data_IF_414126231639
#
_entry.id   IF_414126231639
#
_cell.length_a   1.000
_cell.length_b   1.000
_cell.length_c   1.000
_cell.angle_alpha   90.00
_cell.angle_beta   90.00
_cell.angle_gamma   90.00
#
_symmetry.space_group_name_H-M   'P 1'
#
loop_
_entity.id
_entity.type
_entity.pdbx_description
1 polymer ?
#
# COMPACT_ATOMS: atom_id res chain seq x y z
N UNK A 1 17.91 31.78 -26.42
CA UNK A 1 18.61 30.92 -25.58
C UNK A 1 17.87 30.28 -24.23
N UNK A 2 16.84 29.62 -23.76
CA UNK A 2 16.05 29.76 -23.11
C UNK A 2 15.04 28.11 -23.01
N UNK A 3 14.69 28.19 -23.95
CA UNK A 3 13.46 26.83 -24.48
C UNK A 3 13.93 25.78 -24.01
N UNK A 4 15.28 25.58 -24.21
CA UNK A 4 15.67 23.85 -23.60
C UNK A 4 15.63 23.59 -22.67
N UNK A 5 15.73 24.78 -21.58
CA UNK A 5 16.09 24.43 -20.03
C UNK A 5 14.45 24.12 -19.62
N UNK A 6 13.94 25.01 -20.37
CA UNK A 6 12.01 25.32 -19.58
C UNK A 6 11.63 23.64 -20.03
N UNK A 7 12.31 23.50 -21.28
CA UNK A 7 11.42 21.81 -21.71
C UNK A 7 11.88 20.51 -20.87
N UNK A 8 13.43 20.91 -20.37
CA UNK A 8 14.12 19.82 -19.22
C UNK A 8 13.73 19.97 -18.10
N UNK A 9 13.49 21.23 -17.57
CA UNK A 9 12.25 21.00 -16.63
C UNK A 9 11.02 20.31 -16.47
N UNK A 10 10.20 20.80 -17.34
CA UNK A 10 9.11 20.50 -17.55
C UNK A 10 8.90 19.07 -17.64
N UNK A 11 10.02 18.37 -18.44
CA UNK A 11 10.10 16.65 -19.01
C UNK A 11 10.29 16.29 -17.50
N UNK A 12 11.10 16.63 -16.57
CA UNK A 12 11.66 16.18 -15.04
C UNK A 12 10.62 16.04 -14.43
N UNK A 13 9.87 17.31 -14.04
CA UNK A 13 8.63 17.28 -13.75
C UNK A 13 7.47 16.41 -13.72
N UNK A 14 7.41 16.38 -15.37
CA UNK A 14 6.15 15.43 -15.57
C UNK A 14 6.70 13.78 -15.44
N UNK A 15 8.14 13.45 -15.51
CA UNK A 15 8.52 12.16 -14.85
C UNK A 15 8.67 11.88 -13.24
N UNK A 16 8.86 12.66 -12.52
CA UNK A 16 8.39 13.40 -11.05
C UNK A 16 6.96 12.61 -11.01
N UNK A 17 6.43 13.23 -11.41
CA UNK A 17 4.41 13.67 -11.12
C UNK A 17 4.14 11.47 -11.79
N UNK A 18 4.60 10.97 -12.72
CA UNK A 18 4.54 10.20 -13.23
C UNK A 18 4.80 8.66 -11.64
N UNK A 19 6.24 8.66 -11.58
CA UNK A 19 6.74 8.35 -10.58
C UNK A 19 6.31 8.27 -9.34
N UNK A 20 5.63 9.29 -9.03
CA UNK A 20 5.20 9.68 -7.48
C UNK A 20 3.65 8.89 -7.43
N UNK A 21 2.95 9.33 -8.30
CA UNK A 21 1.90 8.38 -8.84
C UNK A 21 1.74 6.61 -8.98
N UNK A 22 2.73 6.15 -9.64
CA UNK A 22 2.88 4.75 -9.70
C UNK A 22 3.25 4.62 -8.65
N UNK A 23 4.18 5.21 -7.59
CA UNK A 23 4.37 4.67 -6.36
C UNK A 23 3.35 4.57 -5.39
N UNK A 24 2.65 5.81 -5.16
CA UNK A 24 1.51 5.51 -4.58
C UNK A 24 0.34 4.51 -5.21
N UNK A 25 0.26 4.36 -6.51
CA UNK A 25 -0.74 3.64 -6.65
C UNK A 25 -0.06 2.01 -6.16
N UNK A 26 1.23 2.14 -6.67
CA UNK A 26 1.77 0.81 -5.73
C UNK A 26 1.74 0.15 -4.56
N UNK A 27 1.84 1.18 -3.50
CA UNK A 27 1.15 0.85 -2.10
C UNK A 27 -0.33 0.55 -1.83
N UNK A 28 -1.10 1.36 -2.27
CA UNK A 28 -2.44 1.49 -2.33
C UNK A 28 -2.84 0.31 -2.57
N UNK A 29 -2.13 -0.49 -3.88
CA UNK A 29 -1.95 -2.32 -3.67
C UNK A 29 -2.11 -2.67 -3.32
N UNK A 30 -0.20 -2.92 -2.32
CA UNK A 30 0.25 -3.70 -1.08
C UNK A 30 -0.94 -3.85 0.02
N UNK A 31 -1.59 -2.53 0.04
CA UNK A 31 -2.18 -1.82 1.62
C UNK A 31 -3.76 -3.09 1.21
N UNK A 32 -4.76 -3.02 -0.29
CA UNK A 32 -5.43 -4.12 -0.29
C UNK A 32 -5.10 -5.25 -0.18
N UNK A 33 -4.10 -5.57 -0.59
CA UNK A 33 -3.38 -7.33 -0.27
C UNK A 33 -3.24 -7.19 1.18
N UNK A 34 -2.54 -6.21 1.50
CA UNK A 34 -2.09 -6.67 3.30
C UNK A 34 -4.23 -6.74 3.91
N UNK A 35 -5.07 -5.83 3.74
CA UNK A 35 -6.10 -6.23 4.01
C UNK A 35 -6.91 -7.67 3.81
N UNK A 36 -6.56 -7.83 2.47
CA UNK A 36 -6.82 -9.30 2.00
C UNK A 36 -6.32 -10.30 2.94
N UNK A 37 -5.16 -10.25 3.53
CA UNK A 37 -4.70 -11.22 4.57
C UNK A 37 -5.30 -10.87 6.01
N UNK A 38 -5.10 -10.00 6.38
CA UNK A 38 -6.05 -10.09 7.24
C UNK A 38 -7.26 -10.03 7.36
N UNK A 39 -8.00 -9.84 6.33
CA UNK A 39 -9.31 -10.31 6.07
C UNK A 39 -9.86 -12.09 6.04
N UNK A 40 -8.59 -12.48 5.52
CA UNK A 40 -8.59 -14.13 5.76
C UNK A 40 -8.24 -14.50 7.18
N UNK A 41 -7.55 -14.43 7.88
CA UNK A 41 -7.61 -14.19 9.23
C UNK A 41 -8.43 -14.31 10.16
N UNK A 42 -9.19 -13.11 9.91
CA UNK A 42 -10.22 -12.49 10.82
C UNK A 42 -11.54 -12.96 10.42
N UNK A 43 -11.83 -13.94 8.86
CA UNK A 43 -12.68 -14.44 8.52
C UNK A 43 -13.65 -13.12 7.85
N UNK A 44 -13.43 -12.27 7.34
CA UNK A 44 -13.99 -11.56 7.15
C UNK A 44 -14.39 -11.78 5.40
N UNK A 45 -15.68 -11.27 4.72
CA UNK A 45 -16.42 -11.48 3.72
C UNK A 45 -15.50 -10.47 3.00
N UNK A 46 -15.68 -10.91 1.63
CA UNK A 46 -15.39 -9.75 0.45
C UNK A 46 -15.80 -8.37 0.57
N UNK A 47 -17.02 -8.02 1.24
CA UNK A 47 -17.31 -6.64 1.43
C UNK A 47 -16.50 -6.04 2.58
N UNK A 48 -16.86 -6.57 3.63
CA UNK A 48 -15.85 -6.38 4.43
C UNK A 48 -14.65 -6.24 4.68
N UNK A 49 -13.83 -6.78 3.44
CA UNK A 49 -12.41 -7.03 2.97
C UNK A 49 -12.42 -5.86 2.54
N UNK A 50 -12.89 -5.76 1.63
CA UNK A 50 -12.73 -3.97 1.02
C UNK A 50 -13.10 -2.80 1.69
N UNK A 51 -13.62 -2.46 2.34
CA UNK A 51 -13.98 -1.85 3.18
C UNK A 51 -12.99 -1.63 4.31
N UNK A 52 -11.93 -2.81 4.96
CA UNK A 52 -11.24 -3.08 5.22
C UNK A 52 -10.02 -1.95 4.67
N UNK A 53 -9.51 -2.51 3.30
CA UNK A 53 -8.99 -2.07 2.31
C UNK A 53 -8.59 -0.53 2.32
N UNK A 54 -9.98 0.37 2.06
CA UNK A 54 -10.05 1.45 1.93
C UNK A 54 -10.08 2.46 3.10
N UNK A 55 -10.47 1.60 4.20
CA UNK A 55 -10.05 2.00 5.42
C UNK A 55 -8.47 2.55 5.56
N UNK A 56 -7.59 1.00 5.02
CA UNK A 56 -6.27 1.52 5.49
C UNK A 56 -5.26 1.94 4.57
N UNK A 57 -6.19 2.35 3.52
CA UNK A 57 -5.94 3.45 2.21
C UNK A 57 -5.47 4.94 2.49
N UNK A 58 -7.41 5.00 3.36
CA UNK A 58 -7.57 6.45 3.85
C UNK A 58 -6.59 6.82 4.72
N UNK A 59 -6.38 6.00 5.89
CA UNK A 59 -5.34 6.08 7.15
C UNK A 59 -3.80 6.54 6.62
N UNK A 60 -3.41 5.87 5.33
CA UNK A 60 -2.45 6.38 4.80
C UNK A 60 -2.29 7.82 3.80
N UNK A 61 -3.23 8.24 3.67
CA UNK A 61 -3.51 9.61 3.11
C UNK A 61 -3.80 10.38 4.03
N UNK A 62 -4.29 10.10 5.44
CA UNK A 62 -4.07 11.31 6.19
C UNK A 62 -2.50 11.24 6.78
N UNK A 63 -2.19 10.59 6.23
CA UNK A 63 -0.24 10.75 7.06
C UNK A 63 -0.22 9.15 8.04
N UNK A 64 -0.40 8.44 7.93
CA UNK A 64 -0.31 7.42 9.01
C UNK A 64 0.66 7.02 8.22
N UNK A 65 1.68 6.18 9.15
CA UNK A 65 3.16 5.71 8.36
C UNK A 65 2.76 4.42 8.74
N UNK A 66 3.41 3.30 7.80
CA UNK A 66 3.40 2.18 7.43
C UNK A 66 3.19 1.66 8.90
N UNK A 67 4.19 1.54 9.61
CA UNK A 67 4.57 0.75 11.11
C UNK A 67 3.40 1.16 11.84
N UNK A 68 2.41 2.21 11.35
CA UNK A 68 1.05 2.31 12.83
C UNK A 68 0.22 1.59 11.76
N UNK A 69 -0.04 1.48 10.42
CA UNK A 69 -0.93 0.58 9.76
C UNK A 69 -0.81 -0.62 10.42
N UNK A 70 0.40 -1.84 10.11
CA UNK A 70 0.83 -2.94 10.53
C UNK A 70 0.64 -2.91 11.55
N UNK A 71 0.63 -2.04 12.77
CA UNK A 71 0.54 -2.11 14.62
C UNK A 71 -1.12 -2.33 14.53
N UNK A 72 -1.99 -1.61 13.63
CA UNK A 72 -3.31 -1.59 13.67
C UNK A 72 -3.83 -2.70 13.12
N UNK A 73 -3.39 -3.42 12.15
CA UNK A 73 -3.61 -4.62 11.62
C UNK A 73 -3.46 -5.92 12.23
N UNK A 74 -1.84 -5.81 12.91
CA UNK A 74 -1.72 -6.85 13.89
C UNK A 74 -2.81 -6.87 15.13
N UNK A 75 -3.36 -5.53 15.47
CA UNK A 75 -4.23 -5.22 16.70
C UNK A 75 -5.57 -6.11 16.29
N UNK A 76 -5.72 -5.59 14.75
CA UNK A 76 -7.27 -6.04 14.28
C UNK A 76 -7.17 -7.49 14.07
N UNK A 77 -6.06 -8.57 14.14
CA UNK A 77 -6.15 -9.59 13.95
C UNK A 77 -5.95 -10.28 15.38
N UNK A 78 -5.31 -9.99 16.35
CA UNK A 78 -5.13 -10.07 18.25
C UNK A 78 -6.57 -10.52 18.42
N UNK A 79 -7.90 -9.34 17.89
CA UNK A 79 -9.05 -9.16 18.72
C UNK A 79 -9.82 -10.92 18.30
N UNK A 80 -9.20 -11.52 17.81
CA UNK A 80 -9.80 -13.03 17.50
C UNK A 80 -9.22 -13.80 17.74
N UNK A 81 -7.92 -13.66 19.01
CA UNK A 81 -7.36 -14.84 19.55
C UNK A 81 -6.04 -15.25 18.59
N UNK A 82 -6.31 -14.86 17.02
CA UNK A 82 -4.73 -14.72 16.64
C UNK A 82 -3.89 -14.26 16.40
N UNK A 83 -2.48 -14.40 16.57
CA UNK A 83 -1.31 -13.99 16.86
C UNK A 83 -0.53 -13.71 15.84
N UNK A 84 -0.03 -13.04 15.46
CA UNK A 84 1.21 -12.62 14.49
C UNK A 84 2.10 -11.72 15.37
N UNK A 85 3.50 -11.83 15.24
CA UNK A 85 4.77 -11.28 15.29
C UNK A 85 4.66 -9.76 14.69
N UNK A 86 5.20 -8.88 15.15
CA UNK A 86 5.34 -7.52 14.57
C UNK A 86 7.18 -7.67 13.32
N UNK A 87 7.74 -8.89 13.26
CA UNK A 87 8.61 -9.12 12.28
C UNK A 87 8.28 -9.63 11.04
N UNK A 88 6.66 -10.92 11.74
CA UNK A 88 6.47 -11.60 10.60
C UNK A 88 5.34 -10.33 9.58
N UNK A 89 4.39 -9.64 10.33
CA UNK A 89 3.42 -8.60 9.82
C UNK A 89 4.36 -7.85 8.90
N UNK A 90 5.76 -7.16 8.94
CA UNK A 90 6.67 -6.80 8.61
C UNK A 90 7.01 -7.33 6.76
N UNK A 91 7.49 -9.08 7.10
CA UNK A 91 7.34 -9.20 6.32
C UNK A 91 6.61 -9.81 5.30
N UNK A 92 5.45 -10.01 5.86
CA UNK A 92 3.82 -9.62 4.47
C UNK A 92 3.57 -8.86 4.74
N UNK A 93 3.84 -7.90 4.58
CA UNK A 93 3.94 -6.28 4.04
C UNK A 93 5.05 -5.92 3.02
N UNK A 94 6.12 -6.84 3.50
CA UNK A 94 6.86 -7.06 2.17
C UNK A 94 6.93 -7.74 0.78
N UNK A 95 6.31 -8.54 1.75
CA UNK A 95 5.52 -9.46 0.31
C UNK A 95 4.44 -8.91 -0.27
N UNK A 96 3.67 -8.38 -0.18
CA UNK A 96 2.20 -7.26 -0.34
C UNK A 96 3.23 -6.40 -1.37
N UNK A 97 3.98 -5.67 -0.89
CA UNK A 97 5.13 -4.40 -1.72
C UNK A 97 5.74 -5.28 -3.09
N UNK A 98 6.27 -6.19 -2.80
CA UNK A 98 6.90 -6.86 -3.93
C UNK A 98 5.73 -7.41 -5.10
N UNK A 99 4.73 -7.72 -4.83
CA UNK A 99 4.21 -8.59 -5.63
C UNK A 99 3.18 -7.12 -6.22
N UNK A 100 2.48 -6.45 -5.41
CA UNK A 100 2.12 -4.90 -6.39
C UNK A 100 2.78 -4.26 -7.13
N UNK A 101 4.25 -4.65 -6.72
CA UNK A 101 5.57 -3.74 -7.96
C UNK A 101 5.17 -5.01 -9.07
N UNK A 102 5.20 -6.09 -9.03
CA UNK A 102 5.28 -6.83 -9.91
C UNK A 102 4.02 -6.85 -11.33
N UNK A 103 3.12 -6.87 -10.54
CA UNK A 103 1.28 -6.84 -11.44
C UNK A 103 1.41 -5.10 -12.09
N UNK A 104 1.91 -4.22 -11.23
CA UNK A 104 2.10 -2.66 -12.34
C UNK A 104 3.52 -2.63 -12.91
N UNK A 105 4.44 -3.88 -13.18
CA UNK A 105 5.48 -4.46 -14.08
C UNK A 105 4.82 -4.75 -15.33
N UNK A 106 3.61 -5.59 -15.12
CA UNK A 106 3.11 -6.74 -15.73
C UNK A 106 2.01 -5.90 -16.42
N UNK A 107 1.50 -5.12 -15.80
CA UNK A 107 0.35 -4.18 -16.71
C UNK A 107 0.62 -3.30 -17.57
N UNK A 108 2.04 -3.02 -17.61
CA UNK A 108 2.63 -1.82 -18.69
C UNK A 108 3.27 -2.38 -19.70
#
# INVERSE_FOLDING_TARGET
MGRLFEDRERAEELLFARSEEARFLAHCNALRKLAAYAGERRGLDMQATETYAETLISLSVEGHRDAELLEQVRADIAARNDTIDASEMTAVFGRCLASAAEEMRATR
#
